data_IF_044101056926
#
_entry.id   IF_044101056926
#
_cell.length_a   1.000
_cell.length_b   1.000
_cell.length_c   1.000
_cell.angle_alpha   90.00
_cell.angle_beta   90.00
_cell.angle_gamma   90.00
#
_symmetry.space_group_name_H-M   'P 1'
#
loop_
_entity.id
_entity.type
_entity.pdbx_description
1 polymer ?
#
# COMPACT_ATOMS: atom_id res chain seq x y z
N UNK A 1 2.54 -5.36 1.90
CA UNK A 1 3.48 -4.48 1.67
C UNK A 1 3.90 -4.39 2.75
N UNK A 2 5.65 -5.03 3.02
CA UNK A 2 5.77 -5.79 4.40
C UNK A 2 7.21 -4.91 4.32
N UNK A 3 7.71 -3.30 4.03
CA UNK A 3 9.05 -2.57 4.14
C UNK A 3 7.85 -1.21 4.47
N UNK A 4 7.94 -0.04 5.32
CA UNK A 4 7.43 1.04 5.62
C UNK A 4 8.55 1.94 5.75
N UNK A 5 8.44 3.11 5.00
CA UNK A 5 9.73 3.75 5.61
C UNK A 5 10.15 4.32 6.59
N UNK A 6 11.06 5.43 6.84
CA UNK A 6 11.56 6.19 7.96
C UNK A 6 11.42 7.38 8.17
N UNK A 7 11.02 7.86 8.96
CA UNK A 7 10.52 9.97 9.44
C UNK A 7 11.19 10.17 8.76
N UNK A 8 10.68 11.26 8.10
CA UNK A 8 11.43 11.94 6.69
C UNK A 8 12.40 13.32 7.88
N UNK A 9 12.27 13.13 9.27
CA UNK A 9 13.12 13.76 10.25
C UNK A 9 13.41 12.97 10.87
N UNK A 10 14.88 13.23 11.75
CA UNK A 10 15.08 12.58 13.18
C UNK A 10 14.32 12.99 14.14
N UNK A 11 14.42 12.33 15.27
CA UNK A 11 13.94 12.15 17.15
C UNK A 11 12.09 12.08 17.07
N UNK A 12 11.22 12.23 15.26
CA UNK A 12 10.01 11.93 16.05
C UNK A 12 9.66 10.70 15.61
N UNK A 13 9.32 10.46 16.79
CA UNK A 13 8.26 9.61 17.61
C UNK A 13 7.11 9.55 16.88
N UNK A 14 6.66 7.72 16.02
CA UNK A 14 5.07 7.87 15.42
C UNK A 14 4.72 6.61 15.85
N UNK A 15 5.36 5.55 16.38
CA UNK A 15 5.18 4.27 17.05
C UNK A 15 5.30 3.76 18.40
N UNK A 16 5.42 5.50 19.78
CA UNK A 16 5.18 5.39 20.78
C UNK A 16 6.67 4.54 21.43
N UNK A 17 7.93 4.98 20.63
CA UNK A 17 9.05 3.91 20.87
C UNK A 17 9.71 4.95 21.83
N UNK A 18 10.46 4.41 22.56
CA UNK A 18 11.79 4.98 23.21
C UNK A 18 13.03 5.21 22.24
N UNK A 19 12.46 6.04 21.28
CA UNK A 19 13.76 6.36 20.21
C UNK A 19 14.48 7.60 20.69
N UNK A 20 15.93 7.57 20.09
CA UNK A 20 16.80 8.38 20.62
C UNK A 20 16.33 9.86 19.29
N UNK A 21 16.63 11.02 20.03
CA UNK A 21 16.57 11.60 18.74
C UNK A 21 17.58 12.27 17.84
N UNK A 22 18.21 11.18 17.82
CA UNK A 22 19.33 10.95 16.92
C UNK A 22 18.74 9.86 15.69
N UNK A 23 17.39 9.42 15.84
CA UNK A 23 17.10 8.13 14.90
C UNK A 23 15.73 8.70 14.60
N UNK A 24 15.54 8.13 13.22
CA UNK A 24 14.39 8.04 12.39
C UNK A 24 13.37 7.30 12.71
N UNK A 25 12.04 7.23 12.79
CA UNK A 25 11.39 6.10 13.49
C UNK A 25 10.74 5.26 12.02
N UNK A 26 9.56 4.21 12.27
CA UNK A 26 8.86 3.90 11.10
C UNK A 26 7.92 5.37 10.80
N UNK A 27 7.89 5.08 9.18
CA UNK A 27 6.79 5.90 8.62
C UNK A 27 6.31 5.22 7.16
N UNK A 28 5.06 4.70 8.05
CA UNK A 28 4.01 4.53 7.21
C UNK A 28 3.04 4.99 6.43
N UNK A 29 3.30 6.46 5.82
CA UNK A 29 2.34 7.57 5.64
C UNK A 29 3.20 7.49 4.33
N UNK A 30 4.14 7.06 3.93
CA UNK A 30 4.03 7.10 2.39
C UNK A 30 5.75 6.25 2.07
N UNK A 31 5.50 5.11 1.08
CA UNK A 31 6.52 4.81 0.79
C UNK A 31 5.93 4.03 -0.47
N UNK A 32 7.23 3.54 -1.63
CA UNK A 32 6.95 3.00 -2.94
C UNK A 32 6.42 0.86 -2.86
N UNK A 33 5.75 1.03 -3.88
CA UNK A 33 5.50 -0.72 -4.28
C UNK A 33 6.30 -0.90 -5.91
N UNK A 34 6.53 -1.91 -6.46
CA UNK A 34 7.16 -2.17 -7.33
C UNK A 34 6.10 -3.35 -7.82
N UNK A 35 4.77 -3.54 -8.53
CA UNK A 35 4.44 -4.24 -9.43
C UNK A 35 4.85 -4.55 -10.74
N UNK A 36 4.80 -5.86 -11.61
CA UNK A 36 4.78 -6.33 -12.52
C UNK A 36 4.32 -7.49 -13.39
N UNK A 37 4.15 -7.69 -14.48
CA UNK A 37 3.17 -9.16 -15.01
C UNK A 37 1.37 -8.28 -15.43
N UNK A 38 1.22 -9.68 -15.47
CA UNK A 38 -0.45 -9.49 -15.41
C UNK A 38 -1.06 -8.43 -15.90
N UNK A 39 -0.60 -7.90 -17.06
CA UNK A 39 -1.49 -6.79 -17.87
C UNK A 39 -1.15 -5.55 -17.23
N UNK A 40 0.01 -5.05 -15.84
CA UNK A 40 0.19 -4.17 -15.46
C UNK A 40 0.57 -3.50 -17.23
N UNK A 41 1.18 -1.52 -17.05
CA UNK A 41 1.72 -0.80 -17.82
C UNK A 41 3.16 -0.83 -17.83
N UNK A 42 3.95 -1.17 -18.76
CA UNK A 42 5.00 -0.67 -19.08
C UNK A 42 5.94 0.31 -18.56
N UNK A 43 6.96 0.84 -17.59
CA UNK A 43 7.67 1.84 -17.62
C UNK A 43 6.05 2.88 -17.07
N UNK A 44 5.45 2.74 -16.21
CA UNK A 44 4.36 3.94 -15.44
C UNK A 44 4.61 4.08 -13.99
N UNK A 45 4.54 5.40 -14.01
CA UNK A 45 4.89 5.35 -12.66
C UNK A 45 3.51 5.75 -12.32
N UNK A 46 3.08 5.52 -10.90
CA UNK A 46 1.70 5.94 -10.59
C UNK A 46 1.62 7.12 -9.31
N UNK A 47 1.17 7.89 -9.15
CA UNK A 47 1.22 9.05 -8.14
C UNK A 47 2.80 9.47 -7.99
N UNK A 48 2.34 10.46 -6.66
CA UNK A 48 3.57 11.25 -6.34
C UNK A 48 3.63 11.66 -4.77
N UNK A 49 4.93 11.74 -3.96
CA UNK A 49 5.34 12.19 -2.74
C UNK A 49 5.23 13.52 -2.91
N UNK A 50 5.06 14.34 -1.63
CA UNK A 50 5.08 15.37 -1.44
C UNK A 50 6.76 15.41 -1.30
N UNK A 51 7.56 16.66 -1.41
CA UNK A 51 8.82 17.40 -1.75
C UNK A 51 9.59 16.87 -0.59
N UNK A 52 9.01 16.15 0.60
CA UNK A 52 9.82 15.53 1.99
C UNK A 52 9.74 14.13 2.06
N UNK A 53 9.22 13.50 1.05
CA UNK A 53 8.36 12.09 1.06
C UNK A 53 7.72 11.19 2.23
N UNK A 54 7.04 12.99 2.93
CA UNK A 54 6.25 12.88 4.09
C UNK A 54 5.21 11.81 3.99
N UNK A 55 4.26 12.32 2.69
CA UNK A 55 3.03 12.01 2.47
C UNK A 55 2.88 11.72 1.02
N UNK A 56 1.91 11.11 0.23
CA UNK A 56 1.49 11.32 -1.13
C UNK A 56 0.95 12.39 -1.22
N UNK A 57 1.68 13.06 -2.28
CA UNK A 57 0.57 14.62 -2.89
C UNK A 57 0.27 14.26 -4.08
N UNK A 58 -0.04 13.00 -5.16
CA UNK A 58 -1.15 12.76 -5.85
C UNK A 58 -1.07 10.96 -6.15
N UNK A 59 -2.54 11.11 -6.60
CA UNK A 59 -2.79 9.47 -6.55
C UNK A 59 -2.69 8.75 -5.59
N UNK A 60 -3.09 8.71 -4.28
CA UNK A 60 -2.50 7.79 -3.27
C UNK A 60 -3.21 6.86 -3.32
N UNK A 61 -2.10 5.45 -3.34
CA UNK A 61 -3.07 4.03 -3.06
C UNK A 61 -2.47 3.88 -1.79
N UNK A 62 -3.89 3.21 -0.90
CA UNK A 62 -3.78 1.91 0.16
C UNK A 62 -3.44 0.99 -0.09
N UNK A 63 -2.60 0.34 0.77
CA UNK A 63 -2.20 -1.06 0.64
C UNK A 63 -3.70 -2.25 0.26
N UNK A 64 -4.71 -1.88 0.73
CA UNK A 64 -5.97 -2.42 0.39
C UNK A 64 -6.21 -2.78 -1.20
N UNK A 65 -5.92 -1.50 -1.64
CA UNK A 65 -6.59 -1.31 -3.43
C UNK A 65 -5.13 -1.97 -3.77
N UNK A 66 -3.80 -2.00 -3.72
CA UNK A 66 -3.34 -2.14 -4.20
C UNK A 66 -2.80 -4.06 -4.18
N UNK A 67 -3.82 -4.62 -3.29
CA UNK A 67 -4.31 -6.16 -2.95
C UNK A 67 -5.02 -6.22 -3.87
N UNK A 68 -6.41 -5.80 -3.71
CA UNK A 68 -7.65 -5.37 -4.78
C UNK A 68 -6.96 -5.50 -6.18
N UNK A 69 -5.75 -4.34 -6.15
CA UNK A 69 -5.58 -4.71 -7.84
C UNK A 69 -4.83 -6.34 -8.30
N UNK A 70 -3.87 -6.29 -7.48
CA UNK A 70 -3.50 -8.21 -7.57
C UNK A 70 -4.77 -9.19 -8.04
N UNK A 71 -5.93 -9.01 -7.06
CA UNK A 71 -6.80 -9.84 -7.50
C UNK A 71 -7.64 -9.94 -8.24
N UNK A 72 -7.71 -8.37 -9.00
CA UNK A 72 -8.07 -8.19 -10.47
C UNK A 72 -7.58 -8.36 -11.39
N UNK A 73 -6.20 -8.53 -11.65
CA UNK A 73 -5.30 -8.59 -12.53
C UNK A 73 -5.81 -10.66 -12.51
N UNK A 74 -5.94 -10.99 -11.76
CA UNK A 74 -6.29 -12.75 -11.62
C UNK A 74 -7.59 -12.94 -11.88
N UNK A 75 -8.41 -11.94 -12.33
CA UNK A 75 -9.72 -12.16 -12.33
C UNK A 75 -10.58 -12.86 -11.58
N UNK A 76 -10.03 -12.46 -10.08
CA UNK A 76 -10.80 -12.76 -8.95
C UNK A 76 -11.75 -11.30 -8.41
N UNK A 77 -12.70 -11.53 -8.18
CA UNK A 77 -13.56 -10.18 -7.24
C UNK A 77 -12.66 -9.96 -5.84
N UNK A 78 -12.20 -8.83 -5.84
CA UNK A 78 -11.90 -8.30 -4.77
C UNK A 78 -12.98 -8.39 -3.41
N UNK A 79 -13.94 -8.43 -3.92
CA UNK A 79 -15.24 -8.05 -2.68
C UNK A 79 -15.71 -9.91 -2.51
N UNK A 80 -15.31 -10.95 -3.13
CA UNK A 80 -15.09 -12.01 -2.59
C UNK A 80 -15.53 -12.41 -1.36
N UNK A 81 -16.45 -13.08 -0.84
CA UNK A 81 -16.86 -13.41 0.41
C UNK A 81 -16.31 -15.22 0.71
N UNK A 82 -15.16 -15.67 1.47
CA UNK A 82 -14.69 -16.74 1.41
C UNK A 82 -15.24 -17.08 3.08
N UNK A 83 -15.32 -18.52 3.39
CA UNK A 83 -15.85 -19.07 4.41
C UNK A 83 -14.97 -19.65 5.21
N UNK A 84 -14.39 -19.39 6.25
CA UNK A 84 -13.08 -19.73 7.37
C UNK A 84 -13.82 -21.30 7.67
N UNK A 85 -12.92 -22.20 8.74
CA UNK A 85 -13.45 -22.82 9.05
C UNK A 85 -14.25 -23.19 10.14
N UNK A 86 -15.03 -22.26 10.91
CA UNK A 86 -16.08 -22.12 11.79
C UNK A 86 -17.35 -21.35 10.80
N UNK A 87 -17.19 -21.37 9.38
CA UNK A 87 -17.99 -21.22 8.43
C UNK A 87 -18.73 -19.75 8.91
N UNK A 88 -17.78 -18.39 9.21
CA UNK A 88 -17.66 -17.21 9.36
C UNK A 88 -17.45 -16.54 8.09
N UNK A 89 -17.72 -15.95 7.55
CA UNK A 89 -17.79 -14.68 6.14
C UNK A 89 -16.41 -13.95 6.82
N UNK A 90 -15.59 -13.79 5.53
CA UNK A 90 -14.47 -13.55 5.35
C UNK A 90 -14.15 -12.54 4.01
N UNK A 91 -14.16 -11.28 4.51
CA UNK A 91 -13.85 -10.39 2.26
C UNK A 91 -12.60 -10.78 2.41
N UNK A 92 -11.90 -11.06 1.19
CA UNK A 92 -10.41 -11.33 0.90
C UNK A 92 -9.89 -9.98 0.90
N UNK A 93 -10.58 -8.98 0.02
CA UNK A 93 -10.00 -7.37 0.71
C UNK A 93 -11.14 -6.73 0.23
N UNK A 94 -11.20 -5.62 1.52
CA UNK A 94 -12.48 -4.35 1.35
C UNK A 94 -11.89 -3.27 1.14
N UNK A 95 -11.47 -3.49 -0.95
CA UNK A 95 -10.77 -2.10 -1.24
C UNK A 95 -11.16 -2.39 -2.63
N UNK A 96 -11.26 -1.00 -3.30
CA UNK A 96 -11.71 -1.26 -5.40
C UNK A 96 -9.98 -1.27 -5.93
N UNK A 97 -9.80 -2.13 -6.80
CA UNK A 97 -8.63 -2.21 -7.67
C UNK A 97 -7.97 -0.75 -8.35
N UNK A 98 -7.25 -0.43 -8.53
CA UNK A 98 -6.41 0.97 -9.22
C UNK A 98 -6.20 0.52 -10.74
N UNK A 99 -7.17 0.51 -11.52
CA UNK A 99 -7.67 0.15 -12.60
C UNK A 99 -6.51 0.79 -13.58
N UNK A 100 -6.45 2.12 -13.48
CA UNK A 100 -5.43 2.95 -14.71
C UNK A 100 -4.17 2.23 -14.05
N UNK A 101 -3.41 1.31 -13.24
CA UNK A 101 -2.28 0.37 -13.37
C UNK A 101 -2.02 -0.84 -15.14
N UNK A 102 -3.32 -0.56 -15.08
CA UNK A 102 -3.16 -2.00 -16.19
C UNK A 102 -3.48 -1.32 -17.78
N UNK A 103 -2.86 -1.93 -18.78
CA UNK A 103 -3.14 -1.47 -20.43
C UNK A 103 -4.51 -2.02 -20.74
#
# INVERSE_FOLDING_TARGET
>A
IGEFGRSPQKGVSTSGNGNSADGRDHWPYCYTAVIAGAGVKRGYVHGKSDKTGSAPSEDPVHPGQLLASIYHAFGIDPLTIVYNHLNQPRELVKADPVTTLFA
#
